data_IF_204809581326
#
_entry.id   IF_204809581326
#
_cell.length_a   1.000
_cell.length_b   1.000
_cell.length_c   1.000
_cell.angle_alpha   90.00
_cell.angle_beta   90.00
_cell.angle_gamma   90.00
#
_symmetry.space_group_name_H-M   'P 1'
#
loop_
_entity.id
_entity.type
_entity.pdbx_description
1 polymer ?
#
# COMPACT_ATOMS: atom_id res chain seq x y z
N UNK A 1 24.59 2.48 -6.89
CA UNK A 1 23.04 1.85 -6.67
C UNK A 1 22.80 1.28 -5.71
N UNK A 2 22.45 1.67 -4.77
CA UNK A 2 22.41 0.66 -3.47
C UNK A 2 20.88 -0.50 -3.46
N UNK A 3 21.71 -1.73 -3.75
CA UNK A 3 20.86 -2.83 -3.65
C UNK A 3 19.93 -2.95 -2.40
N UNK A 4 18.81 -2.34 -2.99
CA UNK A 4 17.53 -2.88 -1.82
C UNK A 4 16.77 -4.05 -1.95
N UNK A 5 17.15 -4.75 -1.09
CA UNK A 5 16.76 -6.58 -1.06
C UNK A 5 15.24 -6.09 -0.88
N UNK A 6 14.25 -7.16 -2.02
CA UNK A 6 12.52 -6.86 -1.71
C UNK A 6 12.51 -8.02 -0.52
N UNK A 7 12.03 -7.50 0.43
CA UNK A 7 11.86 -8.58 1.67
C UNK A 7 10.30 -8.81 1.11
N UNK A 8 10.21 -10.53 0.70
CA UNK A 8 8.78 -10.79 0.47
C UNK A 8 8.01 -11.13 1.53
N UNK A 9 6.73 -10.49 1.79
CA UNK A 9 6.06 -10.87 3.46
C UNK A 9 5.02 -12.31 2.88
N UNK A 10 5.26 -13.18 3.53
CA UNK A 10 4.36 -14.43 3.76
C UNK A 10 3.74 -14.21 5.07
N UNK A 11 2.46 -14.12 4.62
CA UNK A 11 1.34 -14.09 5.83
C UNK A 11 0.51 -15.12 6.05
N UNK A 12 1.23 -16.70 5.66
CA UNK A 12 0.43 -17.72 5.81
C UNK A 12 1.12 -18.26 7.06
N UNK A 13 0.26 -19.11 8.08
CA UNK A 13 1.05 -19.40 9.41
C UNK A 13 2.72 -19.88 9.55
N UNK A 14 3.02 -19.37 10.52
CA UNK A 14 4.63 -19.67 10.17
C UNK A 14 5.69 -18.74 8.90
N UNK A 15 4.67 -17.94 8.82
CA UNK A 15 5.56 -17.22 7.62
C UNK A 15 6.46 -15.67 8.61
N UNK A 16 7.01 -15.20 7.12
CA UNK A 16 7.75 -14.29 8.48
C UNK A 16 7.66 -12.81 8.39
N UNK A 17 5.80 -12.40 8.72
CA UNK A 17 5.02 -11.46 8.44
C UNK A 17 5.61 -10.84 9.68
N UNK A 18 5.25 -11.55 10.75
CA UNK A 18 5.56 -10.87 12.26
C UNK A 18 7.03 -10.83 12.47
N UNK A 19 7.66 -11.31 11.90
CA UNK A 19 9.45 -10.49 11.97
C UNK A 19 9.55 -9.75 11.00
N UNK A 20 9.10 -9.06 9.59
CA UNK A 20 8.77 -7.86 9.25
C UNK A 20 8.50 -6.58 9.74
N UNK A 21 7.18 -7.23 10.39
CA UNK A 21 6.73 -5.78 11.32
C UNK A 21 7.37 -5.53 12.06
N UNK A 22 8.23 -6.74 13.38
CA UNK A 22 9.11 -6.24 13.84
C UNK A 22 10.47 -5.44 13.48
N UNK A 23 10.81 -5.79 12.32
CA UNK A 23 11.66 -5.38 12.22
C UNK A 23 11.54 -3.95 11.75
N UNK A 24 10.55 -3.61 11.21
CA UNK A 24 10.11 -2.12 11.00
C UNK A 24 9.86 -1.57 11.96
N UNK A 25 8.70 -2.19 12.69
CA UNK A 25 8.21 -1.80 14.18
C UNK A 25 9.91 -0.40 14.96
N UNK A 26 10.77 -1.90 14.77
CA UNK A 26 12.29 -1.42 15.56
C UNK A 26 12.93 -0.22 15.41
N UNK A 27 12.91 0.52 13.84
CA UNK A 27 13.72 1.07 13.33
C UNK A 27 12.65 2.46 13.74
N UNK A 28 11.12 2.58 13.56
CA UNK A 28 10.49 3.58 14.09
C UNK A 28 10.53 4.15 15.55
N UNK A 29 10.82 2.88 16.10
CA UNK A 29 11.11 2.78 17.88
C UNK A 29 12.53 3.65 18.55
N UNK A 30 13.41 3.56 17.35
CA UNK A 30 14.87 3.90 17.36
C UNK A 30 15.06 5.04 17.68
N UNK A 31 13.84 5.86 17.33
CA UNK A 31 14.39 7.63 17.89
C UNK A 31 15.30 8.09 16.88
N UNK A 32 16.10 7.27 15.69
CA UNK A 32 16.49 7.61 14.77
C UNK A 32 16.68 8.56 14.11
N UNK A 33 17.65 9.99 14.26
CA UNK A 33 17.16 11.45 13.49
C UNK A 33 16.76 11.52 11.51
N UNK A 34 16.36 11.79 11.41
CA UNK A 34 15.70 11.54 10.10
C UNK A 34 14.02 10.52 9.44
N UNK A 35 13.94 10.16 11.12
CA UNK A 35 12.34 9.08 10.88
C UNK A 35 11.26 10.30 10.18
N UNK A 36 11.38 11.19 11.08
CA UNK A 36 9.64 12.42 10.72
C UNK A 36 10.04 12.87 9.34
N UNK A 37 10.80 12.60 8.68
CA UNK A 37 10.88 13.03 6.69
C UNK A 37 9.84 11.67 6.25
N UNK A 38 10.12 10.45 7.19
CA UNK A 38 9.64 9.39 6.45
C UNK A 38 7.84 9.47 6.52
N UNK A 39 7.68 9.79 7.87
CA UNK A 39 6.46 9.97 8.47
C UNK A 39 5.71 11.28 7.28
N UNK A 40 6.13 12.66 7.05
CA UNK A 40 5.74 13.27 6.40
C UNK A 40 5.83 13.16 5.38
N UNK A 41 6.72 12.17 4.23
CA UNK A 41 6.32 11.52 3.04
C UNK A 41 4.89 10.89 2.95
N UNK A 42 4.62 9.80 3.88
CA UNK A 42 3.74 9.26 3.70
C UNK A 42 2.37 9.72 4.19
N UNK A 43 2.34 10.76 4.98
CA UNK A 43 1.18 11.63 5.32
C UNK A 43 1.14 12.04 3.78
N UNK A 44 2.44 12.91 3.25
CA UNK A 44 1.60 13.37 1.57
C UNK A 44 1.45 12.21 0.59
N UNK A 45 1.61 11.60 1.33
CA UNK A 45 0.91 9.87 0.03
C UNK A 45 0.07 9.67 0.40
N UNK A 46 -1.12 9.58 1.89
CA UNK A 46 -1.73 9.13 2.62
C UNK A 46 -3.38 10.42 1.78
N UNK A 47 -2.48 12.03 1.55
CA UNK A 47 -3.64 13.09 1.33
C UNK A 47 -4.07 12.74 0.12
N UNK A 48 -2.72 12.48 -0.77
CA UNK A 48 -2.88 12.58 -2.38
C UNK A 48 -4.02 11.26 -2.43
N UNK A 49 -3.96 10.15 -1.40
CA UNK A 49 -5.11 8.75 -2.32
C UNK A 49 -6.61 9.38 -1.63
N UNK A 50 -6.55 10.06 -0.54
CA UNK A 50 -7.88 10.24 0.41
C UNK A 50 -8.41 11.10 -1.04
N UNK A 51 -7.47 12.17 -1.62
CA UNK A 51 -7.94 12.82 -2.54
C UNK A 51 -8.46 12.32 -3.54
N UNK A 52 -8.25 11.07 -3.98
CA UNK A 52 -8.61 10.24 -5.33
C UNK A 52 -9.68 9.37 -5.03
N UNK A 53 -10.24 9.44 -3.47
CA UNK A 53 -11.20 8.27 -3.44
C UNK A 53 -12.42 8.32 -3.69
N UNK A 54 -13.04 9.42 -3.86
CA UNK A 54 -14.27 9.98 -4.46
C UNK A 54 -14.33 9.39 -5.42
N UNK A 55 -13.15 9.63 -6.14
CA UNK A 55 -13.22 9.19 -7.92
C UNK A 55 -12.93 8.04 -8.45
N UNK A 56 -12.52 7.20 -7.34
CA UNK A 56 -12.49 5.95 -7.95
C UNK A 56 -13.49 4.88 -7.06
N UNK A 57 -14.41 5.56 -5.46
CA UNK A 57 -15.75 5.10 -5.12
C UNK A 57 -16.65 5.11 -6.15
N UNK A 58 -16.93 6.39 -6.83
CA UNK A 58 -17.79 6.76 -7.85
C UNK A 58 -17.88 5.38 -8.85
N UNK A 59 -16.34 5.22 -9.83
CA UNK A 59 -15.83 4.60 -10.20
C UNK A 59 -16.61 3.16 -10.15
N UNK A 60 -16.17 2.88 -8.92
CA UNK A 60 -16.37 1.60 -8.87
C UNK A 60 -17.88 1.56 -8.16
N UNK A 61 -18.89 2.21 -7.86
CA UNK A 61 -20.19 1.71 -7.45
C UNK A 61 -20.96 1.73 -8.73
N UNK A 62 -20.01 2.77 -10.02
CA UNK A 62 -21.24 2.73 -11.32
C UNK A 62 -20.49 1.17 -11.94
N UNK A 63 -19.66 0.24 -11.52
CA UNK A 63 -18.96 -0.97 -12.39
C UNK A 63 -18.77 -1.94 -11.61
N UNK A 64 -18.69 -2.26 -10.10
CA UNK A 64 -18.59 -3.33 -9.29
C UNK A 64 -19.86 -4.06 -9.65
N UNK A 65 -20.84 -3.52 -9.40
CA UNK A 65 -22.20 -4.04 -8.65
C UNK A 65 -22.93 -5.06 -10.22
N UNK A 66 -22.35 -4.77 -11.36
CA UNK A 66 -22.83 -5.18 -12.45
C UNK A 66 -21.49 -6.22 -12.78
N UNK A 67 -20.43 -6.25 -12.39
CA UNK A 67 -19.33 -6.76 -13.11
C UNK A 67 -19.17 -8.65 -12.28
N UNK A 68 -19.77 -9.51 -13.81
CA UNK A 68 -19.45 -10.76 -13.49
C UNK A 68 -18.23 -11.32 -13.29
N UNK A 69 -17.23 -10.79 -12.86
CA UNK A 69 -16.01 -11.12 -12.36
C UNK A 69 -15.01 -10.56 -11.30
N UNK A 70 -15.47 -10.67 -9.93
CA UNK A 70 -14.95 -10.33 -8.94
C UNK A 70 -13.24 -9.91 -9.44
N UNK A 71 -12.45 -8.61 -9.53
CA UNK A 71 -11.34 -8.41 -9.53
C UNK A 71 -10.82 -8.41 -7.96
N UNK A 72 -10.81 -7.98 -7.00
CA UNK A 72 -10.74 -7.41 -5.42
C UNK A 72 -10.78 -9.04 -5.13
N UNK A 73 -9.57 -9.65 -5.37
CA UNK A 73 -9.01 -11.18 -4.90
C UNK A 73 -8.57 -11.15 -3.69
N UNK A 74 -8.63 -12.47 -3.04
CA UNK A 74 -7.77 -12.32 -1.87
C UNK A 74 -6.36 -12.23 -1.66
N UNK A 75 -5.72 -12.51 -2.82
CA UNK A 75 -4.10 -12.30 -2.68
C UNK A 75 -3.76 -11.37 -3.39
N UNK A 76 -4.79 -9.86 -3.22
CA UNK A 76 -4.59 -8.75 -3.37
C UNK A 76 -4.54 -8.13 -1.72
N UNK A 77 -5.20 -8.30 -0.97
CA UNK A 77 -5.31 -8.18 0.51
C UNK A 77 -4.60 -7.92 1.59
N UNK A 78 -3.22 -8.96 0.99
CA UNK A 78 -2.16 -8.46 1.83
C UNK A 78 -1.05 -7.39 2.04
N UNK A 79 -0.69 -6.55 2.50
CA UNK A 79 0.37 -6.08 2.38
C UNK A 79 1.56 -6.27 2.18
N UNK A 80 2.17 -5.85 1.22
CA UNK A 80 3.83 -6.11 0.98
C UNK A 80 4.64 -5.41 1.87
N UNK A 81 5.85 -5.49 2.36
CA UNK A 81 7.11 -4.86 2.97
C UNK A 81 6.94 -3.05 3.15
N UNK A 82 6.72 -2.98 1.69
CA UNK A 82 6.85 -1.41 1.22
C UNK A 82 5.72 -0.61 2.26
N UNK A 83 4.72 -1.58 1.96
CA UNK A 83 3.19 -1.39 3.00
C UNK A 83 3.41 -1.26 4.39
N UNK A 84 3.92 -2.24 4.79
CA UNK A 84 4.01 -2.09 6.31
C UNK A 84 4.47 -0.78 6.62
N UNK A 85 5.71 -0.59 6.30
CA UNK A 85 6.82 0.50 6.20
C UNK A 85 6.07 1.68 6.14
N UNK A 86 4.85 1.64 5.12
CA UNK A 86 4.13 3.24 4.89
C UNK A 86 2.57 3.23 5.93
N UNK A 87 2.44 2.30 6.76
CA UNK A 87 1.34 2.07 7.72
C UNK A 87 2.12 2.11 9.07
N UNK A 88 3.45 1.93 9.48
CA UNK A 88 4.12 2.38 10.19
C UNK A 88 4.26 3.66 10.71
N UNK A 89 4.84 4.52 9.42
CA UNK A 89 5.24 5.89 9.47
C UNK A 89 4.12 6.49 9.46
N UNK A 90 2.29 6.28 9.56
CA UNK A 90 1.06 7.10 9.81
C UNK A 90 1.04 6.70 11.26
N UNK A 91 1.73 5.62 11.69
CA UNK A 91 1.06 5.60 13.43
C UNK A 91 -0.29 4.22 13.26
N UNK A 92 -0.40 3.62 12.27
CA UNK A 92 -1.46 2.56 12.23
C UNK A 92 -0.67 1.24 12.06
N UNK A 93 -1.80 0.78 12.58
CA UNK A 93 -1.42 -0.89 12.66
C UNK A 93 -1.97 -1.64 11.60
N UNK A 94 -1.64 -3.00 11.50
CA UNK A 94 -2.09 -4.00 10.30
C UNK A 94 -3.17 -4.17 10.42
N UNK A 95 -4.07 -4.58 9.79
CA UNK A 95 -5.46 -4.73 9.95
C UNK A 95 -5.38 -6.44 10.34
N UNK A 96 -5.99 -7.36 10.78
CA UNK A 96 -6.39 -8.38 11.02
C UNK A 96 -6.83 -9.01 9.87
N UNK A 97 -5.93 -10.26 9.62
CA UNK A 97 -5.76 -11.02 8.00
C UNK A 97 -6.55 -12.37 9.03
N UNK A 98 -7.44 -13.28 7.84
CA UNK A 98 -7.90 -13.98 8.06
C UNK A 98 -7.38 -15.10 7.71
N UNK A 99 -7.04 -16.10 8.16
CA UNK A 99 -5.81 -17.38 7.53
C UNK A 99 -6.52 -18.52 6.75
N UNK A 100 -6.31 -19.16 5.66
CA UNK A 100 -6.63 -20.20 5.05
C UNK A 100 -7.84 -19.43 3.92
N UNK A 101 -7.67 -18.82 3.54
CA UNK A 101 -8.02 -18.64 2.40
C UNK A 101 -7.89 -18.23 1.16
N UNK A 102 -8.57 -18.69 0.15
CA UNK A 102 -8.07 -19.27 -1.44
C UNK A 102 -7.23 -17.76 -2.48
N UNK A 103 -5.76 -17.37 -2.45
CA UNK A 103 -5.72 -16.49 -3.42
C UNK A 103 -6.96 -15.68 -4.26
N UNK A 104 -7.56 -17.16 -4.61
CA UNK A 104 -8.60 -16.04 -6.25
C UNK A 104 -9.92 -16.38 -5.60
N UNK A 105 -10.41 -16.46 -4.25
CA UNK A 105 -11.53 -16.37 -3.66
C UNK A 105 -11.73 -14.56 -3.40
N UNK A 106 -13.21 -13.84 -3.37
CA UNK A 106 -12.93 -12.78 -3.04
C UNK A 106 -12.83 -12.45 -1.98
N UNK A 107 -11.45 -11.29 -2.03
CA UNK A 107 -11.20 -10.73 -0.82
C UNK A 107 -11.77 -11.02 0.40
N UNK A 108 -11.01 -10.59 1.60
CA UNK A 108 -11.46 -11.07 2.82
C UNK A 108 -11.86 -9.50 3.35
N UNK A 109 -11.86 -8.58 2.62
CA UNK A 109 -11.97 -7.35 2.90
C UNK A 109 -12.97 -6.45 2.28
N UNK A 110 -13.91 -7.65 1.08
CA UNK A 110 -14.97 -7.07 0.08
C UNK A 110 -16.03 -7.26 0.56
N UNK A 111 -17.08 -6.45 0.71
CA UNK A 111 -18.19 -6.64 1.64
C UNK A 111 -19.60 -6.23 0.23
N UNK A 112 -20.58 -6.05 0.63
CA UNK A 112 -21.80 -5.93 -0.35
C UNK A 112 -21.96 -4.21 -0.44
N UNK A 113 -21.29 -3.91 0.37
CA UNK A 113 -21.17 -2.22 -0.27
C UNK A 113 -19.76 -2.01 -0.19
N UNK A 114 -19.14 -2.93 -0.40
CA UNK A 114 -17.46 -2.18 -1.74
C UNK A 114 -16.24 -2.79 0.21
N UNK A 115 -15.29 -2.42 -0.62
CA UNK A 115 -14.11 -2.57 0.61
C UNK A 115 -14.14 -1.75 2.05
N UNK A 116 -14.21 -3.19 3.13
CA UNK A 116 -14.53 -2.51 4.42
C UNK A 116 -12.92 -1.92 5.13
N UNK A 117 -11.68 -1.18 4.34
CA UNK A 117 -10.71 -1.16 4.92
C UNK A 117 -11.08 0.64 4.30
N UNK A 118 -9.86 1.33 4.94
CA UNK A 118 -10.33 2.54 3.94
C UNK A 118 -9.04 2.73 3.21
N UNK A 119 -9.22 3.11 2.02
CA UNK A 119 -8.37 3.61 0.77
C UNK A 119 -6.79 3.74 1.24
N UNK A 120 -6.24 5.15 2.05
CA UNK A 120 -5.40 5.07 2.14
C UNK A 120 -5.05 4.07 3.37
N UNK A 121 -5.87 2.69 3.95
CA UNK A 121 -5.09 1.48 4.49
C UNK A 121 -4.93 0.29 4.02
N UNK A 122 -4.94 0.22 2.39
CA UNK A 122 -5.26 -0.43 1.14
C UNK A 122 -3.97 -0.65 1.11
N UNK A 123 -3.60 -2.03 0.99
CA UNK A 123 -2.06 -2.56 0.07
C UNK A 123 -1.85 -1.40 -1.20
N UNK A 124 -1.09 -0.67 -1.39
CA UNK A 124 -0.32 0.24 -2.63
C UNK A 124 -0.96 -0.62 -3.92
N UNK A 125 -0.86 -1.73 -4.22
CA UNK A 125 -1.25 -2.18 -5.36
C UNK A 125 -3.05 -2.18 -5.45
N UNK A 126 -4.07 -2.07 -4.38
CA UNK A 126 -5.39 -2.13 -4.52
C UNK A 126 -5.75 -0.32 -4.74
N UNK A 127 -4.62 0.29 -4.46
CA UNK A 127 -4.65 1.82 -4.88
C UNK A 127 -4.06 2.11 -6.04
N UNK A 128 -3.52 1.41 -7.26
CA UNK A 128 -2.89 1.19 -8.41
C UNK A 128 -3.64 0.58 -9.06
N UNK A 129 -4.02 -0.73 -9.32
CA UNK A 129 -5.08 -2.01 -9.91
C UNK A 129 -6.42 -1.00 -10.26
N UNK A 130 -6.48 -1.37 -11.87
CA UNK A 130 -7.48 -1.02 -12.37
C UNK A 130 -7.90 -1.85 -13.23
N UNK A 131 -8.88 -2.48 -13.31
CA UNK A 131 -9.90 -3.22 -14.31
C UNK A 131 -10.11 -2.90 -15.26
N UNK A 132 -10.53 -3.53 -16.53
CA UNK A 132 -10.94 -2.80 -17.87
C UNK A 132 -12.15 -2.04 -18.29
N UNK A 133 -13.09 -2.75 -17.18
CA UNK A 133 -14.38 -1.82 -16.80
C UNK A 133 -14.22 -0.65 -16.19
N UNK A 134 -13.26 -0.87 -15.32
CA UNK A 134 -13.29 0.69 -14.05
C UNK A 134 -12.50 1.45 -15.02
N UNK A 135 -11.01 1.24 -15.73
CA UNK A 135 -10.45 1.95 -16.61
C UNK A 135 -11.16 2.86 -17.16
N UNK A 136 -12.55 1.90 -18.41
CA UNK A 136 -13.14 2.37 -19.40
C UNK A 136 -14.31 3.56 -18.41
N UNK A 137 -14.77 3.08 -17.71
CA UNK A 137 -15.38 4.40 -17.10
C UNK A 137 -14.61 5.82 -16.37
N UNK A 138 -13.42 5.20 -15.70
CA UNK A 138 -12.75 6.58 -15.86
C UNK A 138 -12.62 7.36 -17.17
N UNK A 139 -12.29 6.58 -18.31
CA UNK A 139 -11.69 7.42 -19.78
C UNK A 139 -12.72 8.29 -20.15
N UNK A 140 -14.02 7.34 -19.65
CA UNK A 140 -15.49 8.34 -19.92
C UNK A 140 -15.40 9.80 -19.25
N UNK A 141 -14.59 10.27 -17.98
CA UNK A 141 -14.65 11.20 -17.84
C UNK A 141 -13.95 12.46 -18.39
N UNK A 142 -13.89 13.91 -18.38
CA UNK A 142 -14.17 15.14 -19.26
C UNK A 142 -12.08 14.67 -18.42
N UNK A 143 -11.59 14.66 -20.31
CA UNK A 143 -9.94 14.90 -20.42
C UNK A 143 -8.97 15.30 -19.54
N UNK A 144 -9.11 16.61 -19.36
CA UNK A 144 -8.41 17.14 -18.19
C UNK A 144 -8.91 16.28 -16.70
N UNK A 145 -9.77 15.93 -16.20
CA UNK A 145 -9.89 15.10 -14.65
C UNK A 145 -9.62 13.70 -14.94
N UNK A 146 -9.31 12.92 -16.36
CA UNK A 146 -8.78 11.88 -16.07
C UNK A 146 -6.99 12.20 -16.43
N UNK A 147 -6.26 13.45 -16.66
CA UNK A 147 -5.13 13.48 -16.43
C UNK A 147 -4.44 13.97 -15.58
N UNK A 148 -5.69 14.55 -14.49
CA UNK A 148 -5.07 15.24 -13.57
C UNK A 148 -4.93 13.80 -12.78
N UNK A 149 -5.70 12.96 -12.82
CA UNK A 149 -5.97 11.49 -11.67
C UNK A 149 -4.53 11.11 -12.15
N UNK A 150 -4.47 10.47 -13.18
CA UNK A 150 -2.66 9.88 -13.89
C UNK A 150 -1.84 10.49 -12.99
N UNK A 151 -1.54 11.81 -13.40
CA UNK A 151 -1.01 12.78 -12.57
C UNK A 151 -0.67 12.43 -11.38
N UNK A 152 -1.58 12.56 -10.24
CA UNK A 152 -1.52 12.21 -8.98
C UNK A 152 -1.59 10.72 -8.58
N UNK A 153 -1.88 9.91 -9.25
CA UNK A 153 -0.99 8.28 -9.21
C UNK A 153 0.41 8.31 -9.59
N UNK A 154 0.83 9.20 -10.46
CA UNK A 154 2.53 8.85 -10.51
C UNK A 154 2.88 9.85 -9.55
N UNK A 155 2.62 11.22 -8.93
CA UNK A 155 3.01 11.41 -7.83
C UNK A 155 3.21 10.72 -6.46
N UNK A 156 2.01 9.59 -6.80
CA UNK A 156 2.18 8.80 -4.91
C UNK A 156 3.24 8.39 -5.29
N UNK A 157 3.34 7.70 -6.55
CA UNK A 157 4.15 6.49 -7.15
C UNK A 157 5.46 7.14 -6.45
N UNK A 158 6.11 7.83 -7.02
CA UNK A 158 7.46 8.90 -6.80
C UNK A 158 7.39 9.58 -5.59
N UNK A 159 6.58 10.05 -4.65
CA UNK A 159 6.80 10.22 -2.99
C UNK A 159 6.91 8.49 -2.46
N UNK A 160 6.24 7.88 -3.08
CA UNK A 160 6.44 6.36 -1.97
C UNK A 160 7.95 5.40 -2.50
N UNK A 161 8.53 5.86 -3.74
CA UNK A 161 9.96 5.59 -3.78
C UNK A 161 10.85 6.53 -2.46
N UNK A 162 10.47 8.04 -2.52
CA UNK A 162 11.59 9.02 -1.91
C UNK A 162 11.52 8.35 -0.19
N UNK A 163 9.82 7.93 0.21
CA UNK A 163 9.59 7.67 1.61
C UNK A 163 10.31 6.39 1.92
N UNK A 164 10.41 5.31 0.99
CA UNK A 164 11.02 4.05 1.16
C UNK A 164 12.33 4.27 1.10
N UNK A 165 13.23 4.74 -0.02
CA UNK A 165 14.19 5.74 0.14
C UNK A 165 14.94 6.16 1.75
N UNK A 166 14.21 7.12 2.03
CA UNK A 166 14.34 7.37 3.42
C UNK A 166 14.63 6.53 4.15
N UNK A 167 13.51 5.60 4.17
CA UNK A 167 13.45 4.39 5.33
C UNK A 167 14.68 3.31 5.12
N UNK A 168 14.83 3.54 4.31
CA UNK A 168 16.03 2.20 3.70
C UNK A 168 17.66 3.08 4.29
N UNK A 169 17.61 4.27 4.31
CA UNK A 169 19.39 4.96 4.52
C UNK A 169 19.29 4.53 6.09
N UNK A 170 17.97 4.85 7.06
CA UNK A 170 17.52 4.80 8.38
C UNK A 170 18.14 3.54 8.86
N UNK A 171 17.43 2.21 8.05
CA UNK A 171 17.60 1.02 8.44
C UNK A 171 18.77 0.66 8.45
N UNK A 172 19.96 1.00 6.94
CA UNK A 172 21.03 0.34 7.23
C UNK A 172 22.65 1.11 8.18
N UNK A 173 21.47 2.40 8.66
CA UNK A 173 22.23 3.33 9.57
C UNK A 173 22.26 2.43 11.58
N UNK A 174 21.14 1.72 11.16
CA UNK A 174 20.71 0.99 12.58
C UNK A 174 21.79 -0.37 12.49
N UNK A 175 22.07 -1.36 11.33
CA UNK A 175 22.32 -2.44 11.33
C UNK A 175 24.03 -2.19 11.71
N UNK A 176 24.32 -3.16 12.67
CA UNK A 176 25.56 -2.84 13.12
C UNK A 176 26.75 -3.19 12.02
N UNK A 177 27.91 -2.25 12.47
CA UNK A 177 28.90 -2.46 11.65
C UNK A 177 29.42 -4.60 11.38
N UNK A 178 29.14 -4.69 10.43
CA UNK A 178 29.77 -6.59 9.90
C UNK A 178 30.82 -6.55 10.59
N UNK A 179 31.09 -8.07 11.33
CA UNK A 179 32.33 -7.97 11.69
C UNK A 179 33.39 -7.60 10.91
N UNK A 180 34.45 -6.72 10.98
CA UNK A 180 34.94 -6.49 10.53
C UNK A 180 36.36 -7.54 10.27
N UNK A 181 36.60 -8.27 8.97
CA UNK A 181 37.52 -9.49 8.47
C UNK A 181 38.85 -9.01 8.85
#
# INVERSE_FOLDING_TARGET
MTSYTFIKVDHRPGGNAEAVRTAVSRVFASGVEGIDRVREAAQEIALMIDGLDDYQEQAAEAVCPGCGKVCCINRHAHHEHEDIIYLYALGYDLPEYQQGIEDTAACQFLSAEGCTINRTLRPHRCNAYFCSPFLEAMQQRPAPEYRRLMEILQLITLKREEMLLKFYILQQGLQPAGPEE
#
